data_IF_142649644113
#
_entry.id   IF_142649644113
#
_cell.length_a   1.000
_cell.length_b   1.000
_cell.length_c   1.000
_cell.angle_alpha   90.00
_cell.angle_beta   90.00
_cell.angle_gamma   90.00
#
_symmetry.space_group_name_H-M   'P 1'
#
loop_
_entity.id
_entity.type
_entity.pdbx_description
1 polymer ?
#
# COMPACT_ATOMS: atom_id res chain seq x y z
N UNK A 1 -6.62 -27.81 2.95
CA UNK A 1 -7.40 -27.17 4.08
C UNK A 1 -7.16 -25.30 4.15
N UNK A 2 -8.24 -24.04 3.92
CA UNK A 2 -7.88 -23.87 3.02
C UNK A 2 -7.49 -22.04 4.21
N UNK A 3 -6.38 -22.08 4.12
CA UNK A 3 -6.00 -20.44 4.72
C UNK A 3 -4.57 -19.93 3.90
N UNK A 4 -5.00 -19.46 2.55
CA UNK A 4 -4.22 -18.89 1.92
C UNK A 4 -4.69 -17.44 1.29
N UNK A 5 -5.34 -16.95 1.56
CA UNK A 5 -5.99 -15.58 0.39
C UNK A 5 -6.13 -14.44 2.15
N UNK A 6 -5.37 -13.83 2.63
CA UNK A 6 -5.93 -12.64 4.02
C UNK A 6 -4.80 -12.41 4.14
N UNK A 7 -3.61 -12.66 3.87
CA UNK A 7 -2.24 -11.79 4.28
C UNK A 7 -1.23 -11.17 3.91
N UNK A 8 -1.97 -10.65 2.41
CA UNK A 8 -1.53 -9.37 2.19
C UNK A 8 -2.37 -8.31 1.56
N UNK A 9 -3.92 -8.34 1.90
CA UNK A 9 -4.72 -7.76 1.49
C UNK A 9 -4.76 -6.31 2.43
N UNK A 10 -4.47 -7.03 3.65
CA UNK A 10 -4.48 -5.59 4.58
C UNK A 10 -3.11 -4.83 4.41
N UNK A 11 -2.58 -5.10 3.91
CA UNK A 11 -1.41 -3.54 3.70
C UNK A 11 -1.60 -2.03 3.57
N UNK A 12 -2.57 -2.44 2.47
CA UNK A 12 -3.64 -0.99 2.67
C UNK A 12 -4.52 -0.21 4.16
N UNK A 13 -4.96 -1.34 4.03
CA UNK A 13 -5.32 -1.40 6.23
C UNK A 13 -4.32 -0.80 6.99
N UNK A 14 -3.39 -1.39 6.68
CA UNK A 14 -1.48 -0.92 7.46
C UNK A 14 -1.53 -0.05 7.73
N UNK A 15 -1.76 0.99 6.54
CA UNK A 15 -1.50 2.37 6.67
C UNK A 15 -2.02 2.99 7.71
N UNK A 16 -3.24 2.44 7.77
CA UNK A 16 -3.53 2.59 9.73
C UNK A 16 -3.31 2.53 10.86
N UNK A 17 -1.72 1.15 10.35
CA UNK A 17 -2.12 0.35 11.84
C UNK A 17 -0.55 0.34 12.92
N UNK A 18 -0.04 1.40 11.89
CA UNK A 18 1.58 0.81 12.74
C UNK A 18 1.72 1.87 14.36
N UNK A 19 0.78 2.43 14.23
CA UNK A 19 1.38 3.95 15.08
C UNK A 19 0.07 4.56 15.64
N UNK A 20 -0.43 4.41 16.92
CA UNK A 20 -1.62 4.63 17.00
C UNK A 20 -1.67 6.54 17.73
N UNK A 21 -2.79 6.74 17.70
CA UNK A 21 -3.13 7.46 16.61
C UNK A 21 -2.22 8.51 16.01
N UNK A 22 -1.71 8.02 14.71
CA UNK A 22 -0.64 9.12 13.82
C UNK A 22 -1.79 10.00 13.49
N UNK A 23 -1.86 11.13 14.31
CA UNK A 23 -2.00 12.49 13.76
C UNK A 23 -1.07 12.63 12.51
N UNK A 24 -1.54 12.40 11.35
CA UNK A 24 -1.12 13.31 10.17
C UNK A 24 -1.30 14.65 10.14
N UNK A 25 -1.07 15.55 11.58
CA UNK A 25 -1.26 16.86 11.92
C UNK A 25 -0.04 17.90 11.50
N UNK A 26 1.42 16.45 11.47
CA UNK A 26 2.44 17.28 11.46
C UNK A 26 2.62 17.60 9.91
N UNK A 27 1.74 16.86 8.84
CA UNK A 27 1.75 17.17 7.43
C UNK A 27 0.06 17.78 7.14
N UNK A 28 -0.55 18.16 8.10
CA UNK A 28 -1.81 18.39 7.81
C UNK A 28 -2.80 17.71 6.93
N UNK A 29 -2.71 16.64 7.52
CA UNK A 29 -3.33 15.32 6.73
C UNK A 29 -4.68 15.12 7.30
N UNK A 30 -5.61 14.46 6.96
CA UNK A 30 -7.31 14.39 7.44
C UNK A 30 -6.91 13.01 9.10
N UNK A 31 -7.52 13.47 9.66
CA UNK A 31 -7.75 12.60 10.95
C UNK A 31 -8.70 11.55 10.95
N UNK A 32 -8.23 10.26 11.16
CA UNK A 32 -9.30 8.87 10.83
C UNK A 32 -9.25 8.31 12.02
N UNK A 33 -10.14 7.29 12.48
CA UNK A 33 -9.96 6.30 13.83
C UNK A 33 -9.20 4.91 12.85
N UNK A 34 -8.46 4.16 13.92
CA UNK A 34 -7.26 3.41 13.32
C UNK A 34 -8.24 2.11 13.80
N UNK A 35 -8.40 1.32 13.19
CA UNK A 35 -9.00 -0.39 13.76
C UNK A 35 -8.00 -0.66 13.99
N UNK A 36 -7.33 -1.52 15.52
CA UNK A 36 -6.50 -2.06 16.27
C UNK A 36 -7.08 -3.42 16.05
N UNK A 37 -5.90 -3.91 16.59
CA UNK A 37 -5.84 -5.82 17.17
C UNK A 37 -5.16 -7.02 15.95
N UNK A 38 -4.45 -5.97 15.17
CA UNK A 38 -3.70 -6.65 14.07
C UNK A 38 -2.84 -7.51 14.87
N UNK A 39 -2.54 -8.55 14.96
CA UNK A 39 -0.97 -9.29 15.27
C UNK A 39 -0.13 -9.79 14.09
N UNK A 40 1.10 -9.73 15.03
CA UNK A 40 2.26 -10.11 14.18
C UNK A 40 2.65 -11.53 13.15
N UNK A 41 2.66 -11.42 12.42
CA UNK A 41 3.40 -12.76 11.14
C UNK A 41 4.32 -13.35 11.67
N UNK A 42 4.63 -14.73 11.75
CA UNK A 42 5.56 -15.13 12.28
C UNK A 42 6.72 -15.78 10.98
N UNK A 43 6.17 -15.58 9.95
CA UNK A 43 6.54 -16.04 8.39
C UNK A 43 6.14 -14.48 7.39
N UNK A 44 8.04 -14.74 6.60
CA UNK A 44 7.62 -13.45 5.87
C UNK A 44 7.62 -14.61 4.90
N UNK A 45 7.14 -13.99 3.47
CA UNK A 45 7.22 -14.95 2.39
C UNK A 45 7.48 -13.07 1.38
N UNK A 46 8.52 -13.40 0.87
CA UNK A 46 9.26 -12.72 -0.34
C UNK A 46 8.71 -12.99 -1.75
N UNK A 47 7.74 -13.86 -2.25
CA UNK A 47 7.39 -14.03 -3.45
C UNK A 47 6.13 -13.19 -3.24
N UNK A 48 5.10 -12.32 -2.00
CA UNK A 48 3.99 -12.00 -2.25
C UNK A 48 4.79 -10.62 -2.54
N UNK A 49 6.23 -9.95 -2.22
CA UNK A 49 6.97 -8.65 -2.19
C UNK A 49 6.93 -8.44 -3.94
N UNK A 50 7.16 -9.99 -4.35
CA UNK A 50 6.99 -9.55 -6.33
C UNK A 50 5.57 -9.29 -6.99
N UNK A 51 4.92 -8.93 -5.49
CA UNK A 51 3.02 -8.74 -6.59
C UNK A 51 3.05 -7.20 -6.56
N UNK A 52 4.14 -6.61 -5.62
CA UNK A 52 3.74 -4.98 -5.04
C UNK A 52 3.77 -4.64 -6.29
N UNK A 53 3.17 -2.85 -6.66
CA UNK A 53 3.33 -2.04 -7.53
C UNK A 53 4.76 -2.00 -7.98
N UNK A 54 5.44 -1.87 -9.30
CA UNK A 54 6.33 -1.45 -9.98
C UNK A 54 6.32 0.51 -10.27
N UNK A 55 7.36 0.82 -10.30
CA UNK A 55 7.53 2.19 -11.04
C UNK A 55 7.16 2.13 -12.60
N UNK A 56 6.96 1.45 -13.31
CA UNK A 56 6.83 1.50 -14.97
C UNK A 56 5.90 0.27 -15.26
N UNK A 57 5.04 -0.30 -14.23
CA UNK A 57 4.08 -1.04 -14.31
C UNK A 57 2.84 -0.02 -15.20
N UNK A 58 2.26 -0.61 -15.99
CA UNK A 58 0.96 0.32 -16.83
C UNK A 58 -0.16 0.13 -16.22
N UNK A 59 -1.00 1.09 -16.73
CA UNK A 59 -2.06 0.76 -15.40
C UNK A 59 -3.07 -0.15 -15.51
N UNK A 60 -2.95 -0.71 -16.55
CA UNK A 60 -3.80 -2.08 -16.72
C UNK A 60 -3.10 -3.34 -15.51
N UNK A 61 -2.00 -2.87 -15.13
CA UNK A 61 -1.49 -4.18 -14.41
C UNK A 61 -1.81 -3.49 -13.05
N UNK A 62 -1.69 -2.27 -12.85
CA UNK A 62 -1.49 -1.56 -11.99
C UNK A 62 -3.18 -2.23 -11.04
N UNK A 63 -4.37 -2.21 -12.00
CA UNK A 63 -5.54 -2.23 -11.74
C UNK A 63 -5.86 -3.83 -11.53
N UNK A 64 -5.14 -4.80 -11.89
CA UNK A 64 -5.23 -5.79 -11.68
C UNK A 64 -4.45 -6.10 -10.60
N UNK A 65 -3.53 -5.94 -9.98
CA UNK A 65 -2.77 -5.65 -8.87
C UNK A 65 -3.85 -5.34 -7.58
N UNK A 66 -4.20 -4.24 -7.77
CA UNK A 66 -5.50 -3.78 -7.21
C UNK A 66 -6.60 -4.04 -6.87
N UNK A 67 -7.09 -4.98 -7.83
CA UNK A 67 -8.63 -5.83 -7.83
C UNK A 67 -7.74 -6.71 -7.08
N UNK A 68 -6.74 -7.49 -7.23
CA UNK A 68 -6.07 -8.79 -6.71
C UNK A 68 -6.35 -8.29 -5.13
N UNK A 69 -5.91 -7.48 -4.57
CA UNK A 69 -6.19 -7.01 -3.06
C UNK A 69 -7.34 -6.63 -2.66
N UNK A 70 -8.40 -6.53 -3.34
CA UNK A 70 -9.86 -5.99 -2.90
C UNK A 70 -10.03 -4.53 -2.91
N UNK A 71 -9.17 -3.83 -3.70
CA UNK A 71 -9.54 -2.47 -3.73
C UNK A 71 -10.09 -2.12 -5.14
N UNK A 72 -10.87 -0.89 -5.29
CA UNK A 72 -11.83 -0.24 -5.97
C UNK A 72 -10.52 0.66 -7.06
N UNK A 73 -10.83 0.72 -8.17
CA UNK A 73 -10.51 1.76 -8.52
C UNK A 73 -9.57 3.55 -8.18
N UNK A 74 -11.12 3.81 -7.88
CA UNK A 74 -10.99 5.34 -6.75
C UNK A 74 -9.97 4.98 -5.77
N UNK A 75 -9.81 3.64 -4.97
CA UNK A 75 -8.92 3.95 -3.58
C UNK A 75 -7.37 3.53 -4.74
N UNK A 76 -7.46 3.13 -6.13
CA UNK A 76 -6.26 3.06 -6.63
C UNK A 76 -5.10 4.83 -6.90
N UNK A 77 -6.57 5.30 -7.11
CA UNK A 77 -6.15 6.46 -7.62
C UNK A 77 -5.47 7.50 -6.23
N UNK A 78 -6.50 7.11 -5.30
CA UNK A 78 -6.50 7.70 -3.37
C UNK A 78 -5.04 7.38 -3.10
N UNK A 79 -4.49 6.00 -3.65
CA UNK A 79 -3.45 5.88 -2.80
C UNK A 79 -1.98 6.11 -3.80
N UNK A 80 -2.26 5.78 -5.05
CA UNK A 80 -0.66 6.19 -5.56
C UNK A 80 -0.53 7.92 -6.22
N UNK A 81 -1.92 8.34 -6.00
CA UNK A 81 -2.00 9.64 -6.10
C UNK A 81 -1.32 10.45 -4.57
N UNK A 82 -2.43 10.04 -3.69
CA UNK A 82 -1.58 10.81 -2.51
C UNK A 82 -0.76 10.34 -1.96
N UNK A 83 -0.22 9.39 -1.80
CA UNK A 83 0.73 8.76 -0.97
C UNK A 83 2.42 9.38 -1.54
N UNK A 84 2.66 9.47 -2.60
CA UNK A 84 3.64 10.16 -3.47
C UNK A 84 3.80 12.03 -3.07
N UNK A 85 2.54 12.68 -2.52
CA UNK A 85 2.51 13.62 -2.22
C UNK A 85 4.05 14.03 -1.09
N UNK A 86 4.27 13.41 0.23
CA UNK A 86 5.03 13.78 0.49
C UNK A 86 5.99 12.32 0.38
N UNK A 87 7.36 12.75 0.59
CA UNK A 87 8.60 11.81 0.69
C UNK A 87 9.65 12.11 -0.43
N UNK A 88 10.46 11.26 -0.73
CA UNK A 88 11.46 11.43 -1.92
C UNK A 88 11.78 9.86 -2.38
N UNK A 89 11.90 10.44 -4.03
CA UNK A 89 12.19 9.11 -4.64
C UNK A 89 14.07 8.81 -5.02
N UNK A 90 14.92 7.84 -5.15
CA UNK A 90 15.94 7.70 -5.30
C UNK A 90 16.38 8.09 -7.31
N UNK A 91 17.02 7.96 -7.50
CA UNK A 91 17.22 8.43 -9.00
C UNK A 91 17.27 7.34 -10.08
N UNK A 92 17.43 6.50 -9.59
CA UNK A 92 17.16 5.01 -10.58
C UNK A 92 16.04 4.48 -10.78
N UNK A 93 14.96 4.83 -10.34
CA UNK A 93 13.40 4.52 -10.26
C UNK A 93 12.75 5.69 -11.20
N UNK A 94 13.72 6.95 -11.69
CA UNK A 94 13.02 7.58 -12.57
C UNK A 94 14.26 7.68 -13.95
N UNK A 95 15.00 6.91 -14.35
CA UNK A 95 15.84 7.15 -14.97
C UNK A 95 15.36 7.01 -16.37
N UNK A 96 14.41 5.96 -16.55
CA UNK A 96 13.65 5.88 -17.59
C UNK A 96 12.71 6.74 -18.56
N UNK A 97 12.43 7.86 -17.56
CA UNK A 97 11.65 9.18 -17.81
C UNK A 97 12.46 10.04 -18.16
N UNK A 98 13.50 10.13 -17.99
CA UNK A 98 14.49 11.32 -18.26
C UNK A 98 15.11 11.80 -19.66
#
# INVERSE_FOLDING_TARGET
>A
MAMASLTFYQVLKILKACCAPLRTDIHRGPVYEVETGRRDGRISNSALANDMPEVNDSIDILRSKFRSKGFSENELVLLTAGAHTIGTTACFFMLERL
#
